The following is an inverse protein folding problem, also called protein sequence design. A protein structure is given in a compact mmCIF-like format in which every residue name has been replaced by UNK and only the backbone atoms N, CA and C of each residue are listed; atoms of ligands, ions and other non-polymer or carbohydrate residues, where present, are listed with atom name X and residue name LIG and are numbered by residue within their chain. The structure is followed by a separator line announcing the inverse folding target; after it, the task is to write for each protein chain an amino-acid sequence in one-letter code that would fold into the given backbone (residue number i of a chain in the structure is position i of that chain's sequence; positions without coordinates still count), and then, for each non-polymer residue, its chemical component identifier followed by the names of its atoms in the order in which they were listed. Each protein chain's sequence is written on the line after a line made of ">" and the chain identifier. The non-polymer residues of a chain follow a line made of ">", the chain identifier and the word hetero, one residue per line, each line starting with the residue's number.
data_IF_436565649121
#
_entry.id   IF_436565649121
#
_cell.length_a   1.000
_cell.length_b   1.000
_cell.length_c   1.000
_cell.angle_alpha   90.00
_cell.angle_beta   90.00
_cell.angle_gamma   90.00
#
_symmetry.space_group_name_H-M   'P 1'
#
loop_
_entity.id
_entity.type
_entity.pdbx_description
1 polymer ?
#
# COMPACT_ATOMS: atom_id res chain seq x y z
N UNK A 1 -20.00 11.80 24.41
CA UNK A 1 -19.94 11.75 22.35
C UNK A 1 -19.85 12.81 21.83
N UNK A 2 -20.35 13.89 21.57
CA UNK A 2 -20.28 15.03 21.19
C UNK A 2 -19.39 16.60 21.63
N UNK A 3 -19.41 16.52 22.98
CA UNK A 3 -18.08 17.20 23.60
C UNK A 3 -16.61 16.74 23.50
N UNK A 4 -16.70 15.54 23.14
CA UNK A 4 -14.82 14.70 23.25
C UNK A 4 -14.41 15.40 21.77
N UNK A 5 -15.17 15.21 20.58
CA UNK A 5 -14.65 15.29 19.57
C UNK A 5 -14.37 17.25 19.66
N UNK A 6 -14.82 17.92 20.44
CA UNK A 6 -14.53 19.26 20.63
C UNK A 6 -13.15 19.25 21.17
N UNK A 7 -12.58 18.18 22.34
CA UNK A 7 -11.22 18.30 22.36
C UNK A 7 -10.54 17.77 21.39
N UNK A 8 -10.87 16.89 20.83
CA UNK A 8 -9.89 16.13 19.67
C UNK A 8 -9.58 17.29 18.72
N UNK A 9 -9.92 18.62 18.18
CA UNK A 9 -9.83 19.91 17.94
C UNK A 9 -8.87 20.97 18.62
N UNK A 10 -8.51 20.30 19.87
CA UNK A 10 -7.66 20.91 20.84
C UNK A 10 -6.02 20.98 20.81
N UNK A 11 -6.11 19.42 20.30
CA UNK A 11 -5.00 18.55 20.18
C UNK A 11 -3.99 18.49 19.18
N UNK A 12 -4.59 18.33 18.18
CA UNK A 12 -3.73 18.87 16.83
C UNK A 12 -2.72 20.17 16.64
N UNK A 13 -3.47 21.16 17.81
CA UNK A 13 -2.96 22.12 17.88
C UNK A 13 -1.45 21.76 18.55
N UNK A 14 -0.35 21.31 17.02
CA UNK A 14 0.62 21.53 17.50
C UNK A 14 1.45 23.26 17.19
N UNK A 15 0.42 23.99 17.30
CA UNK A 15 0.48 25.54 17.38
C UNK A 15 0.20 25.92 18.74
N UNK A 16 -0.14 25.24 20.14
CA UNK A 16 -0.24 25.73 21.23
C UNK A 16 1.03 25.18 22.33
N UNK A 17 2.32 25.44 22.07
CA UNK A 17 3.04 25.73 22.86
C UNK A 17 3.12 26.58 23.90
N UNK A 18 3.38 26.11 25.36
CA UNK A 18 3.55 26.75 26.25
C UNK A 18 2.42 27.45 27.25
N UNK A 19 2.00 26.64 27.61
CA UNK A 19 0.93 26.78 29.00
C UNK A 19 1.44 26.09 29.98
N UNK A 20 1.81 25.75 30.65
CA UNK A 20 1.78 25.29 32.32
C UNK A 20 1.14 26.54 32.78
N UNK A 21 0.47 26.52 33.79
CA UNK A 21 -0.78 27.37 34.40
C UNK A 21 -0.50 26.64 36.08
N UNK A 22 -0.19 27.13 37.40
CA UNK A 22 -0.81 27.34 38.43
C UNK A 22 -1.50 28.67 38.69
N UNK A 23 -3.09 28.95 38.06
CA UNK A 23 -3.72 30.06 38.74
C UNK A 23 -4.54 30.05 38.07
N UNK A 24 -5.76 30.49 39.15
CA UNK A 24 -7.19 30.35 38.93
C UNK A 24 -7.53 31.35 37.88
N UNK A 25 -6.97 32.41 37.40
CA UNK A 25 -7.09 33.40 36.25
C UNK A 25 -7.78 32.85 35.03
N UNK A 26 -6.94 31.27 34.61
CA UNK A 26 -6.81 31.55 33.20
C UNK A 26 -8.60 30.59 33.06
N UNK A 27 -9.44 30.38 34.00
CA UNK A 27 -10.71 29.94 33.54
C UNK A 27 -11.69 30.55 33.06
N UNK A 28 -11.32 32.20 33.17
CA UNK A 28 -12.29 33.00 32.62
C UNK A 28 -12.12 33.22 31.27
N UNK A 29 -10.47 32.70 30.53
CA UNK A 29 -9.85 32.89 29.19
C UNK A 29 -10.65 31.52 28.28
N UNK A 30 -10.41 30.39 29.14
CA UNK A 30 -10.89 29.48 28.29
C UNK A 30 -12.55 29.20 28.03
N UNK A 31 -13.69 29.81 29.01
CA UNK A 31 -15.43 30.63 28.60
C UNK A 31 -14.61 31.53 27.28
N UNK A 32 -13.75 31.93 26.84
CA UNK A 32 -13.55 32.89 26.00
C UNK A 32 -13.69 32.24 24.25
N UNK A 33 -12.73 30.28 24.92
CA UNK A 33 -13.21 29.33 23.49
C UNK A 33 -14.68 28.84 23.10
N UNK A 34 -15.42 29.18 23.77
CA UNK A 34 -16.98 29.36 23.90
C UNK A 34 -17.27 30.10 22.56
N UNK A 35 -16.03 30.64 21.75
CA UNK A 35 -16.59 31.79 20.48
C UNK A 35 -16.69 31.02 18.75
N UNK A 36 -17.12 29.64 18.89
CA UNK A 36 -17.57 28.47 18.11
C UNK A 36 -18.85 27.87 19.01
N UNK A 37 -20.16 28.08 17.65
CA UNK A 37 -21.89 27.82 17.99
C UNK A 37 -21.61 26.16 17.28
N UNK A 38 -20.87 25.45 17.83
CA UNK A 38 -20.75 23.75 18.05
C UNK A 38 -21.62 23.08 18.07
N UNK A 39 -23.20 23.95 18.13
CA UNK A 39 -23.89 23.10 17.86
C UNK A 39 -24.61 23.43 16.52
N UNK A 40 -24.00 24.39 15.60
CA UNK A 40 -24.27 24.35 14.46
C UNK A 40 -22.82 23.93 13.24
N UNK A 41 -21.71 23.55 13.97
CA UNK A 41 -20.97 22.79 13.06
C UNK A 41 -20.85 21.41 13.25
N UNK A 42 -21.91 20.51 13.73
CA UNK A 42 -22.10 19.15 13.39
C UNK A 42 -23.22 18.56 12.89
N UNK A 43 -23.43 18.86 11.44
CA UNK A 43 -24.70 18.24 10.87
C UNK A 43 -24.73 16.95 10.11
N UNK A 44 -22.96 16.15 10.08
CA UNK A 44 -23.16 14.58 9.59
C UNK A 44 -22.17 13.77 9.94
N UNK A 45 -22.83 13.21 11.49
CA UNK A 45 -22.16 11.71 11.58
C UNK A 45 -22.72 10.85 10.75
N UNK A 46 -21.81 10.13 10.14
CA UNK A 46 -22.59 9.05 9.28
C UNK A 46 -22.48 7.50 9.88
N UNK A 47 -22.94 7.12 10.27
CA UNK A 47 -22.77 6.14 10.65
C UNK A 47 -21.98 5.04 9.20
N UNK A 48 -20.53 4.74 9.34
CA UNK A 48 -20.33 3.99 8.54
C UNK A 48 -19.82 2.76 9.26
N UNK A 49 -20.05 1.39 9.22
CA UNK A 49 -19.82 0.12 9.62
C UNK A 49 -18.15 -0.21 9.14
N UNK A 50 -16.93 0.38 10.05
CA UNK A 50 -16.26 -0.19 9.85
C UNK A 50 -15.20 -0.21 11.60
N UNK A 51 -13.62 -0.63 11.33
CA UNK A 51 -13.13 -0.84 12.28
C UNK A 51 -13.09 -0.02 13.59
N UNK A 52 -14.35 0.56 13.67
CA UNK A 52 -14.20 2.50 14.69
C UNK A 52 -15.34 3.04 14.32
N UNK A 53 -15.91 4.01 14.44
CA UNK A 53 -16.74 4.80 14.35
C UNK A 53 -15.82 6.08 14.06
N UNK A 54 -15.96 6.40 12.30
CA UNK A 54 -15.94 7.12 11.73
C UNK A 54 -16.39 8.94 11.68
N UNK A 55 -15.82 9.85 12.17
CA UNK A 55 -16.65 11.03 12.15
C UNK A 55 -16.16 11.80 11.20
N UNK A 56 -16.61 12.72 10.50
CA UNK A 56 -15.92 13.57 9.72
C UNK A 56 -16.34 15.04 10.39
N UNK A 57 -14.98 16.02 10.88
CA UNK A 57 -15.79 17.06 11.48
C UNK A 57 -15.33 17.84 9.96
N UNK A 58 -16.36 19.13 9.83
CA UNK A 58 -16.40 19.84 9.21
C UNK A 58 -16.42 21.60 9.63
N UNK A 59 -15.16 22.26 10.10
CA UNK A 59 -15.01 23.30 10.69
C UNK A 59 -15.18 24.82 9.69
N UNK A 60 -16.20 25.98 9.81
CA UNK A 60 -16.19 26.86 9.40
C UNK A 60 -15.32 27.75 10.02
N UNK A 61 -14.73 28.54 8.81
CA UNK A 61 -13.68 29.92 9.03
C UNK A 61 -14.36 31.06 9.82
N UNK A 62 -13.84 32.57 10.59
CA UNK A 62 -14.56 33.10 10.84
C UNK A 62 -14.87 33.82 9.49
N UNK A 63 -14.57 33.50 8.48
CA UNK A 63 -14.53 34.58 7.44
C UNK A 63 -15.45 33.85 5.92
N UNK A 64 -16.28 32.81 6.76
CA UNK A 64 -16.79 32.32 6.23
C UNK A 64 -16.47 31.06 5.23
N UNK A 65 -15.17 30.86 4.93
CA UNK A 65 -14.22 29.46 4.47
C UNK A 65 -14.54 28.36 5.34
N UNK A 66 -15.11 26.99 4.93
CA UNK A 66 -15.05 26.04 4.98
C UNK A 66 -13.66 25.55 5.69
N UNK A 67 -13.12 24.81 6.50
CA UNK A 67 -11.39 24.37 6.28
C UNK A 67 -11.96 22.66 5.44
N UNK A 68 -10.96 21.81 4.94
CA UNK A 68 -11.15 20.75 4.52
C UNK A 68 -11.59 19.46 5.71
N UNK A 69 -12.76 18.63 5.34
CA UNK A 69 -12.99 17.94 6.32
C UNK A 69 -12.18 17.19 7.02
N UNK A 70 -12.40 17.21 8.39
CA UNK A 70 -11.30 16.21 9.13
C UNK A 70 -11.90 15.06 9.71
N UNK A 71 -11.37 13.66 9.09
CA UNK A 71 -11.99 12.38 9.64
C UNK A 71 -11.22 12.24 10.09
N UNK A 72 -11.94 11.34 11.15
CA UNK A 72 -11.01 10.64 12.65
C UNK A 72 -11.88 9.15 13.08
N UNK A 73 -10.84 8.49 13.54
CA UNK A 73 -11.41 7.13 14.07
C UNK A 73 -12.01 7.12 15.58
N UNK A 74 -13.18 7.10 16.22
CA UNK A 74 -13.14 6.77 17.47
C UNK A 74 -13.28 5.31 17.52
N UNK A 75 -12.76 4.66 18.93
CA UNK A 75 -12.41 3.39 18.84
C UNK A 75 -12.41 2.77 20.30
N UNK A 76 -12.28 1.89 20.43
CA UNK A 76 -11.78 1.08 22.15
C UNK A 76 -10.55 -0.05 21.41
N UNK A 77 -10.08 -0.67 22.47
CA UNK A 77 -8.64 -1.53 22.32
C UNK A 77 -9.53 -2.87 21.91
N UNK A 78 -9.03 -3.70 21.61
CA UNK A 78 -10.31 -5.29 21.46
C UNK A 78 -10.20 -5.76 22.91
N UNK A 79 -11.22 -6.35 23.14
CA UNK A 79 -11.56 -6.75 24.55
C UNK A 79 -12.35 -6.11 25.38
N UNK A 80 -12.73 -4.71 24.97
CA UNK A 80 -12.71 -3.80 25.51
C UNK A 80 -14.24 -3.22 25.26
N UNK A 81 -15.45 -3.99 25.58
CA UNK A 81 -16.91 -3.63 25.70
C UNK A 81 -17.16 -2.13 26.57
N UNK A 82 -18.14 -1.02 26.05
CA UNK A 82 -18.58 -0.36 26.93
C UNK A 82 -20.17 -0.39 26.71
N UNK A 83 -20.44 -0.36 27.96
CA UNK A 83 -22.53 -0.73 27.98
C UNK A 83 -23.06 0.65 27.44
N UNK A 84 -23.62 0.53 26.83
CA UNK A 84 -24.53 1.11 26.10
C UNK A 84 -24.25 2.25 25.22
N UNK A 85 -22.98 1.74 24.42
CA UNK A 85 -22.22 2.22 23.40
C UNK A 85 -21.65 1.24 22.43
N UNK A 86 -22.60 0.41 21.68
CA UNK A 86 -22.35 -0.50 21.06
C UNK A 86 -21.79 -0.26 19.58
N UNK A 87 -21.84 1.34 19.51
CA UNK A 87 -21.56 1.78 18.02
C UNK A 87 -19.68 2.32 17.77
N UNK A 88 -18.94 2.50 19.02
CA UNK A 88 -17.80 2.36 18.73
C UNK A 88 -17.35 1.27 18.97
N UNK A 89 -16.60 1.09 17.72
CA UNK A 89 -15.69 -0.41 17.20
C UNK A 89 -14.41 -0.53 18.14
N UNK A 90 -13.91 -1.73 17.50
CA UNK A 90 -12.58 -1.99 18.11
C UNK A 90 -11.43 -1.52 16.81
N UNK A 91 -10.20 -1.13 17.25
CA UNK A 91 -9.21 -0.86 16.58
C UNK A 91 -8.12 -1.04 17.69
N UNK A 92 -6.73 -1.16 17.14
CA UNK A 92 -5.40 -1.40 17.74
C UNK A 92 -4.86 0.15 17.26
N UNK A 93 -3.98 0.30 18.84
CA UNK A 93 -2.52 1.09 18.61
C UNK A 93 -1.98 0.99 17.44
N UNK A 94 -1.50 1.93 16.24
CA UNK A 94 -0.76 1.97 15.12
C UNK A 94 0.75 2.43 16.26
N UNK A 95 1.49 1.88 15.50
CA UNK A 95 3.33 2.43 15.43
C UNK A 95 2.98 4.42 15.27
N UNK A 96 3.06 4.49 15.79
CA UNK A 96 2.88 6.10 15.86
C UNK A 96 4.63 7.06 15.11
N UNK A 97 5.37 6.20 15.13
CA UNK A 97 6.54 6.07 14.00
C UNK A 97 6.93 4.93 13.88
N UNK A 98 6.71 4.21 12.69
CA UNK A 98 7.30 3.00 13.00
C UNK A 98 8.22 2.54 12.33
N UNK A 99 9.35 2.48 13.21
CA UNK A 99 10.74 2.20 12.77
C UNK A 99 10.65 1.33 11.82
N UNK A 100 11.99 0.92 12.06
CA UNK A 100 12.47 -0.72 11.30
C UNK A 100 12.08 -1.79 12.22
N UNK A 101 12.02 -1.83 13.35
CA UNK A 101 12.05 -2.31 14.38
C UNK A 101 10.77 -2.88 14.64
N UNK A 102 9.81 -1.39 14.54
CA UNK A 102 7.87 -2.69 14.67
C UNK A 102 7.68 -3.07 13.32
N UNK A 103 7.93 -2.36 12.56
CA UNK A 103 7.80 -2.83 11.22
C UNK A 103 8.34 -4.29 11.09
N UNK A 104 9.68 -4.55 11.31
CA UNK A 104 9.84 -5.50 11.48
C UNK A 104 9.49 -7.06 12.10
N UNK A 105 8.50 -6.51 13.31
CA UNK A 105 7.97 -7.66 14.24
C UNK A 105 6.59 -7.72 13.82
N UNK A 106 5.97 -6.76 13.12
CA UNK A 106 4.62 -7.12 12.85
C UNK A 106 4.92 -8.13 11.16
N UNK A 107 5.66 -7.20 10.49
CA UNK A 107 6.25 -8.67 8.99
C UNK A 107 6.73 -9.80 9.25
N UNK A 108 7.18 -10.09 10.09
CA UNK A 108 7.96 -11.26 10.39
C UNK A 108 6.41 -12.40 11.37
N UNK A 109 5.67 -11.23 11.91
CA UNK A 109 4.60 -12.39 12.57
C UNK A 109 3.12 -12.57 11.40
N UNK A 110 3.42 -11.92 10.38
CA UNK A 110 2.59 -12.03 9.08
C UNK A 110 2.94 -12.78 8.33
N UNK A 111 4.08 -13.16 8.39
CA UNK A 111 4.90 -13.93 7.65
C UNK A 111 4.53 -15.18 7.72
N UNK A 112 4.66 -15.71 9.50
CA UNK A 112 5.06 -16.40 9.71
C UNK A 112 3.83 -16.85 9.94
N UNK A 113 2.49 -16.57 10.16
CA UNK A 113 1.57 -17.26 10.12
C UNK A 113 1.34 -16.99 8.58
N UNK A 114 1.79 -16.46 7.60
CA UNK A 114 1.26 -16.29 5.82
C UNK A 114 2.13 -18.10 6.16
N UNK A 115 3.03 -18.50 6.11
CA UNK A 115 3.63 -19.70 5.87
C UNK A 115 3.24 -20.56 6.41
N UNK A 116 2.95 -20.51 7.60
CA UNK A 116 2.23 -21.75 8.17
C UNK A 116 0.77 -22.18 8.25
N UNK A 117 0.13 -21.23 8.01
CA UNK A 117 -1.42 -21.22 7.77
C UNK A 117 -1.98 -21.36 6.58
N UNK A 118 -1.39 -20.82 5.31
CA UNK A 118 -2.00 -20.32 3.60
C UNK A 118 -1.54 -21.42 3.09
N UNK A 119 -2.18 -22.68 2.52
CA UNK A 119 -1.94 -23.91 1.93
C UNK A 119 -1.53 -23.01 0.89
N UNK A 120 -2.52 -21.85 0.00
CA UNK A 120 -1.64 -21.59 -1.37
C UNK A 120 -0.58 -20.48 -1.50
N UNK A 121 -0.36 -20.13 0.19
CA UNK A 121 1.19 -19.22 0.05
C UNK A 121 2.00 -20.06 0.38
N UNK A 122 2.06 -21.35 0.71
CA UNK A 122 2.92 -22.54 0.92
C UNK A 122 3.01 -23.38 -0.37
N UNK A 123 1.78 -23.77 -1.43
CA UNK A 123 1.88 -24.41 -2.28
C UNK A 123 2.68 -24.20 -3.27
N UNK A 124 3.20 -23.15 -3.82
CA UNK A 124 4.15 -22.36 -4.60
C UNK A 124 5.56 -23.11 -4.59
N UNK A 125 5.49 -22.98 -3.09
CA UNK A 125 7.13 -22.71 -2.43
C UNK A 125 6.98 -24.40 -1.23
N UNK A 126 7.09 -25.31 -2.01
CA UNK A 126 6.59 -26.44 -0.75
C UNK A 126 7.54 -26.63 -0.29
N UNK A 127 7.76 -27.32 1.33
CA UNK A 127 8.74 -26.84 2.49
C UNK A 127 9.58 -27.51 2.00
N UNK A 128 10.87 -27.22 1.80
CA UNK A 128 12.19 -27.32 0.71
C UNK A 128 12.14 -27.26 -0.50
N UNK A 129 11.34 -26.01 -0.57
CA UNK A 129 11.59 -25.52 -2.14
C UNK A 129 11.20 -24.55 -2.02
N UNK A 130 11.69 -23.25 -1.07
CA UNK A 130 11.38 -21.91 -1.17
C UNK A 130 12.38 -21.59 -1.92
N UNK A 131 13.19 -21.35 -2.69
CA UNK A 131 14.17 -21.12 -3.28
C UNK A 131 13.39 -20.97 -4.99
N UNK A 132 13.11 -20.14 -5.28
CA UNK A 132 13.02 -19.34 -6.81
C UNK A 132 14.31 -19.42 -7.33
N UNK A 133 14.08 -19.43 -9.04
CA UNK A 133 15.17 -18.99 -9.63
C UNK A 133 15.50 -17.84 -9.25
N UNK A 134 16.60 -17.18 -9.85
CA UNK A 134 16.48 -15.56 -9.38
C UNK A 134 16.63 -15.03 -10.71
N UNK A 135 16.67 -13.95 -10.55
CA UNK A 135 16.23 -12.92 -12.30
C UNK A 135 18.20 -12.89 -12.62
N UNK A 136 17.98 -12.58 -13.36
CA UNK A 136 19.53 -12.50 -14.27
C UNK A 136 20.16 -11.87 -13.56
N UNK A 137 19.90 -10.44 -13.16
CA UNK A 137 20.68 -9.70 -12.39
C UNK A 137 19.82 -9.49 -10.62
N UNK A 138 20.52 -9.36 -9.43
CA UNK A 138 19.91 -8.79 -8.14
C UNK A 138 20.73 -8.37 -7.27
N UNK A 139 20.67 -7.48 -6.07
CA UNK A 139 21.55 -7.03 -5.60
C UNK A 139 22.05 -7.78 -3.94
N UNK A 140 22.97 -8.14 -4.00
CA UNK A 140 23.09 -8.88 -2.63
C UNK A 140 23.22 -7.66 -2.14
N UNK A 141 22.43 -7.84 -0.89
CA UNK A 141 22.14 -7.02 0.28
C UNK A 141 23.82 -7.31 1.38
N UNK A 142 24.01 -8.32 1.11
CA UNK A 142 25.06 -8.46 2.42
C UNK A 142 26.22 -7.55 2.39
N UNK A 143 26.52 -6.34 3.87
CA UNK A 143 27.11 -5.81 3.57
C UNK A 143 28.77 -6.08 3.41
N UNK A 144 28.98 -5.37 2.45
CA UNK A 144 30.11 -5.19 1.49
C UNK A 144 31.81 -4.50 2.42
N UNK A 145 31.27 -4.25 3.73
CA UNK A 145 32.17 -2.95 4.80
C UNK A 145 30.97 -2.67 5.70
N UNK A 146 32.12 -2.18 6.84
CA UNK A 146 31.43 -1.32 7.60
C UNK A 146 30.20 -0.09 7.67
N UNK A 147 30.36 0.59 6.43
CA UNK A 147 29.09 1.55 5.97
C UNK A 147 27.99 0.83 5.02
N UNK A 148 28.18 -0.26 4.91
CA UNK A 148 27.19 -1.18 4.62
C UNK A 148 26.55 -1.29 2.86
N UNK A 149 27.49 -1.00 2.39
CA UNK A 149 27.39 -0.75 0.83
C UNK A 149 27.09 -2.17 0.14
N UNK A 150 26.27 -2.15 -1.00
CA UNK A 150 26.10 -3.20 -1.67
C UNK A 150 26.61 -3.73 -3.27
N UNK A 151 26.36 -4.55 -3.60
CA UNK A 151 26.57 -5.01 -5.08
C UNK A 151 25.50 -5.09 -5.65
N UNK A 152 25.14 -5.46 -7.14
CA UNK A 152 24.41 -5.78 -8.36
C UNK A 152 25.53 -7.16 -8.35
N UNK A 153 24.74 -8.21 -8.53
CA UNK A 153 25.42 -10.09 -8.92
C UNK A 153 24.58 -10.81 -10.39
N UNK A 154 25.24 -11.20 -10.87
CA UNK A 154 24.50 -11.53 -11.99
C UNK A 154 24.27 -13.05 -11.50
N UNK A 155 23.29 -13.87 -11.60
CA UNK A 155 22.82 -14.99 -10.77
C UNK A 155 22.05 -15.76 -11.50
N UNK A 156 21.32 -15.24 -12.92
CA UNK A 156 21.25 -16.27 -13.92
C UNK A 156 21.05 -17.94 -13.45
N UNK A 157 20.04 -18.61 -13.41
CA UNK A 157 19.85 -19.80 -13.17
C UNK A 157 19.88 -20.41 -11.85
N UNK A 158 20.66 -19.63 -10.89
CA UNK A 158 20.66 -19.94 -9.56
C UNK A 158 19.30 -19.89 -8.64
N UNK A 159 19.18 -20.51 -7.55
CA UNK A 159 17.68 -20.56 -6.85
C UNK A 159 18.25 -20.14 -5.69
N UNK A 160 17.32 -19.42 -5.02
CA UNK A 160 17.83 -18.66 -3.75
C UNK A 160 16.33 -18.15 -3.26
N UNK A 161 15.65 -17.36 -2.30
CA UNK A 161 14.77 -16.27 -1.19
C UNK A 161 15.45 -15.11 -1.97
N UNK A 162 14.41 -13.90 -2.25
CA UNK A 162 14.60 -12.81 -2.66
C UNK A 162 13.46 -12.13 -2.32
N UNK A 163 13.49 -10.86 -2.14
CA UNK A 163 12.22 -10.09 -2.20
C UNK A 163 12.41 -9.16 -3.56
N UNK A 164 11.53 -8.27 -3.39
CA UNK A 164 11.06 -7.24 -4.22
C UNK A 164 11.22 -5.90 -3.84
N UNK A 165 11.56 -4.95 -4.60
CA UNK A 165 10.94 -3.83 -4.05
C UNK A 165 10.23 -2.40 -5.25
N UNK A 166 8.68 -2.82 -4.81
CA UNK A 166 7.49 -2.10 -5.47
C UNK A 166 7.97 -0.54 -5.28
N UNK A 167 7.98 0.33 -5.86
CA UNK A 167 8.39 1.86 -5.74
C UNK A 167 8.39 3.15 -6.53
N UNK A 168 7.94 4.09 -6.50
CA UNK A 168 7.74 5.35 -7.69
C UNK A 168 9.13 5.71 -7.89
N UNK A 169 9.39 5.34 -9.04
CA UNK A 169 10.50 6.55 -9.42
C UNK A 169 10.74 7.84 -9.73
N UNK A 170 9.82 8.75 -8.94
CA UNK A 170 9.83 10.10 -9.07
C UNK A 170 9.25 10.50 -10.75
N UNK A 171 8.96 12.04 -10.16
CA UNK A 171 8.82 13.04 -11.45
C UNK A 171 9.34 14.23 -11.23
N UNK A 172 10.25 14.92 -11.58
CA UNK A 172 11.41 14.74 -12.52
C UNK A 172 12.18 14.33 -12.33
N UNK A 173 12.54 13.60 -11.02
CA UNK A 173 14.27 12.98 -10.78
C UNK A 173 13.93 11.56 -11.13
N UNK A 174 14.96 11.19 -11.80
CA UNK A 174 15.25 9.62 -12.09
C UNK A 174 15.98 8.76 -10.33
N UNK A 175 15.65 7.50 -9.91
CA UNK A 175 15.87 6.68 -9.31
C UNK A 175 17.33 6.58 -9.32
N UNK A 176 18.40 6.16 -8.88
CA UNK A 176 19.66 5.48 -9.18
C UNK A 176 19.25 4.32 -9.91
N UNK A 177 20.20 4.46 -11.11
CA UNK A 177 19.83 3.36 -11.70
C UNK A 177 21.06 2.99 -12.61
N UNK A 178 20.76 1.54 -13.20
CA UNK A 178 21.89 1.08 -14.31
C UNK A 178 21.58 1.58 -15.67
N UNK A 179 22.75 1.32 -15.71
CA UNK A 179 23.43 1.84 -17.51
C UNK A 179 24.24 1.31 -17.99
N UNK A 180 24.49 1.26 -19.29
CA UNK A 180 25.83 0.71 -19.49
C UNK A 180 26.85 1.09 -19.44
N UNK A 181 26.93 2.57 -19.06
CA UNK A 181 27.85 3.17 -18.81
C UNK A 181 28.45 2.35 -17.21
N UNK A 182 27.32 2.07 -16.72
CA UNK A 182 27.84 2.08 -14.61
C UNK A 182 27.71 0.80 -14.42
N UNK A 183 27.53 -0.35 -14.90
CA UNK A 183 26.83 -1.47 -15.09
C UNK A 183 27.64 -2.51 -14.11
N UNK A 184 29.09 -2.02 -14.90
CA UNK A 184 30.37 -2.25 -14.57
C UNK A 184 30.93 -2.10 -12.66
N UNK A 185 30.68 -0.91 -12.78
CA UNK A 185 30.61 -0.29 -11.17
C UNK A 185 29.95 -0.96 -10.16
N UNK A 186 28.52 -0.99 -10.54
CA UNK A 186 27.53 -1.85 -9.45
C UNK A 186 27.42 -2.62 -9.76
N UNK A 187 28.21 -3.98 -10.46
CA UNK A 187 28.47 -4.91 -10.28
C UNK A 187 29.61 -5.41 -9.26
N UNK A 188 30.47 -4.55 -8.97
CA UNK A 188 31.49 -4.17 -8.16
C UNK A 188 31.20 -3.90 -6.82
N UNK A 189 30.16 -2.89 -7.13
CA UNK A 189 29.90 -1.93 -5.42
C UNK A 189 28.80 -0.65 -5.69
N UNK A 190 28.10 -0.56 -4.50
CA UNK A 190 27.57 0.75 -4.74
C UNK A 190 27.61 1.20 -3.12
N UNK A 191 28.09 2.39 -3.35
CA UNK A 191 28.16 2.81 -1.96
C UNK A 191 27.02 3.54 -1.48
N UNK A 192 26.54 3.31 -0.03
CA UNK A 192 25.36 3.43 0.91
C UNK A 192 25.32 5.02 0.96
N UNK A 193 26.04 5.88 0.42
CA UNK A 193 25.75 6.89 0.58
C UNK A 193 25.12 7.60 -1.05
N UNK A 194 25.30 6.41 -2.02
CA UNK A 194 24.50 6.99 -3.04
C UNK A 194 22.89 6.02 -2.91
N UNK A 195 22.65 5.19 -2.00
CA UNK A 195 21.51 4.49 -2.63
C UNK A 195 20.75 6.03 -1.89
N UNK A 196 19.55 6.11 -2.57
CA UNK A 196 18.42 6.82 -2.20
C UNK A 196 17.76 6.06 -1.20
N UNK A 197 17.03 7.22 -0.19
CA UNK A 197 16.30 6.85 1.33
C UNK A 197 15.84 5.63 1.91
N UNK A 198 14.79 5.31 0.05
CA UNK A 198 13.54 4.23 -0.07
C UNK A 198 14.68 2.86 -0.24
N UNK A 199 15.83 2.83 -0.91
CA UNK A 199 16.63 1.80 -1.00
C UNK A 199 17.22 1.43 -0.09
N UNK A 200 17.76 2.18 0.96
CA UNK A 200 18.80 2.53 1.87
C UNK A 200 17.31 1.60 2.99
N UNK A 201 16.63 1.94 3.44
CA UNK A 201 15.58 1.31 3.84
C UNK A 201 15.12 -0.03 3.85
N UNK A 202 15.08 -0.41 2.66
CA UNK A 202 14.34 -1.54 1.74
C UNK A 202 15.83 -2.90 2.23
N UNK A 203 16.45 -2.18 2.50
CA UNK A 203 17.91 -3.31 2.07
C UNK A 203 18.20 -3.35 3.36
N UNK A 204 18.16 -2.11 4.42
CA UNK A 204 18.03 -2.21 6.00
C UNK A 204 16.49 -3.36 6.61
N UNK A 205 15.59 -3.40 5.87
CA UNK A 205 14.22 -4.03 6.19
C UNK A 205 14.64 -5.54 5.64
N UNK A 206 15.24 -5.62 4.48
CA UNK A 206 15.67 -7.06 3.75
C UNK A 206 16.85 -8.14 5.02
N UNK A 207 17.76 -7.20 5.49
CA UNK A 207 18.78 -7.66 6.21
C UNK A 207 17.70 -8.17 7.46
N UNK A 208 17.18 -7.15 8.41
CA UNK A 208 16.80 -7.34 9.29
C UNK A 208 15.60 -9.00 9.63
N UNK A 209 15.16 -9.39 7.76
CA UNK A 209 14.55 -10.15 8.08
C UNK A 209 14.76 -11.10 7.75
N UNK A 210 16.89 -11.35 7.90
CA UNK A 210 17.59 -12.51 7.52
C UNK A 210 17.71 -13.12 6.22
N UNK A 211 17.21 -12.15 5.04
CA UNK A 211 17.40 -12.28 3.49
C UNK A 211 18.95 -11.40 3.05
N UNK A 212 19.08 -12.28 2.01
CA UNK A 212 20.19 -12.31 0.94
C UNK A 212 19.92 -11.05 -0.03
N UNK A 213 18.81 -11.50 -0.57
CA UNK A 213 18.94 -10.56 -2.14
C UNK A 213 17.73 -9.95 -1.91
N UNK A 214 17.64 -8.84 -3.02
CA UNK A 214 16.53 -7.98 -3.23
C UNK A 214 16.26 -7.16 -4.34
N UNK A 215 15.54 -7.54 -5.61
CA UNK A 215 15.45 -7.15 -6.49
C UNK A 215 14.48 -5.64 -6.93
N UNK A 216 15.23 -4.74 -7.36
CA UNK A 216 15.03 -3.00 -7.95
C UNK A 216 14.62 -3.23 -9.32
N UNK A 217 14.10 -2.77 -10.00
CA UNK A 217 14.21 -2.74 -11.31
C UNK A 217 14.73 -1.88 -11.96
N UNK A 218 14.92 -0.50 -10.76
CA UNK A 218 16.47 0.08 -11.82
C UNK A 218 17.62 -0.16 -11.52
N UNK A 219 18.04 -1.12 -10.22
CA UNK A 219 19.27 -1.26 -9.94
C UNK A 219 19.25 -2.64 -10.95
N UNK A 220 18.27 -3.44 -11.46
CA UNK A 220 18.43 -4.37 -12.29
C UNK A 220 18.09 -5.00 -13.51
N UNK A 221 18.05 -3.73 -14.03
CA UNK A 221 17.79 -3.77 -15.91
C UNK A 221 18.73 -2.26 -15.93
N UNK A 222 19.21 -2.75 -17.08
CA UNK A 222 19.87 -1.74 -17.91
C UNK A 222 19.23 -1.14 -18.52
N UNK A 223 18.86 0.39 -18.33
CA UNK A 223 17.53 1.36 -18.67
C UNK A 223 17.90 2.04 -19.56
N UNK A 224 19.36 2.37 -20.24
CA UNK A 224 19.57 2.81 -21.85
C UNK A 224 20.11 1.39 -22.78
N UNK A 225 19.76 0.30 -22.73
CA UNK A 225 19.75 -0.90 -22.99
C UNK A 225 18.33 -1.31 -23.54
N UNK A 226 17.89 -1.14 -24.89
CA UNK A 226 16.31 -1.84 -25.72
C UNK A 226 16.78 -3.02 -25.76
N UNK A 227 17.67 -3.95 -25.67
CA UNK A 227 17.53 -5.29 -26.15
C UNK A 227 16.94 -6.14 -24.44
N UNK A 228 18.40 -5.69 -23.43
CA UNK A 228 18.19 -5.48 -22.02
C UNK A 228 16.98 -5.75 -21.18
N UNK A 229 16.09 -4.57 -21.68
CA UNK A 229 15.25 -3.73 -20.80
C UNK A 229 14.07 -4.85 -21.60
N UNK A 230 13.75 -5.10 -22.81
CA UNK A 230 13.41 -6.07 -23.70
C UNK A 230 12.67 -7.26 -23.29
N UNK A 231 14.24 -7.94 -22.87
CA UNK A 231 14.31 -9.26 -22.20
C UNK A 231 13.98 -8.84 -20.88
N UNK A 232 13.92 -8.22 -20.16
CA UNK A 232 14.43 -8.18 -18.35
C UNK A 232 12.27 -7.51 -18.32
N UNK A 233 11.41 -7.02 -19.22
CA UNK A 233 10.81 -6.73 -18.80
C UNK A 233 9.30 -6.99 -18.97
N UNK A 234 10.01 -8.42 -20.27
CA UNK A 234 9.08 -9.86 -20.18
C UNK A 234 8.93 -10.63 -19.15
N UNK A 235 9.99 -10.61 -18.07
CA UNK A 235 9.90 -11.68 -17.45
C UNK A 235 9.78 -10.99 -15.93
N UNK A 236 9.79 -9.52 -15.96
CA UNK A 236 8.65 -8.89 -14.83
C UNK A 236 7.68 -9.27 -13.97
N UNK A 237 6.88 -9.94 -14.70
CA UNK A 237 6.08 -10.72 -14.27
C UNK A 237 6.02 -12.09 -13.68
N UNK A 238 7.24 -12.83 -14.04
CA UNK A 238 7.58 -13.91 -13.57
C UNK A 238 8.50 -13.65 -12.39
N UNK A 239 9.40 -12.45 -12.32
CA UNK A 239 10.17 -12.42 -10.67
C UNK A 239 9.37 -11.60 -9.81
N UNK A 240 8.06 -11.10 -9.96
CA UNK A 240 7.79 -10.46 -8.60
C UNK A 240 6.83 -11.91 -8.10
N UNK A 241 5.83 -12.53 -9.17
CA UNK A 241 5.19 -13.93 -8.72
C UNK A 241 6.29 -14.43 -7.81
N UNK A 242 7.63 -14.94 -8.04
CA UNK A 242 8.45 -16.09 -7.98
C UNK A 242 9.15 -15.46 -6.32
N UNK A 243 9.00 -14.06 -6.16
CA UNK A 243 9.42 -13.12 -5.08
C UNK A 243 8.48 -13.74 -3.88
N UNK A 244 9.91 -13.95 -2.40
CA UNK A 244 9.73 -14.29 -1.69
C UNK A 244 8.47 -13.44 -0.71
N UNK A 245 8.72 -12.25 -0.85
CA UNK A 245 7.80 -11.01 -0.03
C UNK A 245 8.27 -10.00 -1.35
N UNK A 246 7.34 -8.99 -1.71
CA UNK A 246 7.39 -7.84 -2.66
C UNK A 246 7.12 -7.12 -1.15
N UNK A 247 8.15 -5.51 -1.29
CA UNK A 247 7.85 -4.52 -0.79
C UNK A 247 7.46 -3.31 -1.14
N UNK A 248 6.21 -2.71 -0.83
CA UNK A 248 5.54 -1.77 -1.48
C UNK A 248 5.89 -0.54 -1.30
N UNK A 249 6.61 0.41 -1.13
CA UNK A 249 6.66 2.03 -1.16
C UNK A 249 5.44 3.07 -1.58
N UNK A 250 4.30 2.66 -0.64
CA UNK A 250 3.05 2.88 -1.24
C UNK A 250 2.98 4.70 -1.09
N UNK A 251 3.11 5.43 -0.14
CA UNK A 251 3.25 6.47 0.35
C UNK A 251 4.33 7.13 -0.20
N UNK A 252 5.13 6.59 -0.91
CA UNK A 252 6.91 7.21 -1.83
C UNK A 252 6.82 7.93 -2.74
N UNK A 253 6.33 9.26 -3.01
CA UNK A 253 6.51 9.81 -4.01
C UNK A 253 7.40 9.39 -5.01
N UNK A 254 9.04 9.30 -4.82
CA UNK A 254 9.83 8.59 -4.92
C UNK A 254 11.23 8.47 -4.31
N UNK A 255 12.16 7.53 -4.86
CA UNK A 255 13.13 6.63 -4.04
C UNK A 255 14.01 7.81 -2.56
N UNK A 256 13.45 8.99 -2.57
CA UNK A 256 13.79 9.53 -1.86
C UNK A 256 13.63 9.88 -0.41
N UNK A 257 11.52 9.51 -0.74
CA UNK A 257 10.91 9.45 0.46
C UNK A 257 11.22 8.67 1.72
N UNK A 258 11.85 7.69 1.85
CA UNK A 258 12.16 6.32 2.68
C UNK A 258 11.02 5.51 2.87
N UNK A 259 10.90 4.50 3.64
CA UNK A 259 9.81 3.58 3.67
C UNK A 259 8.98 3.45 4.85
N UNK A 260 9.72 4.12 5.64
CA UNK A 260 9.18 4.27 7.48
C UNK A 260 8.26 5.76 7.52
N UNK A 261 7.35 6.22 8.34
CA UNK A 261 6.50 7.47 8.50
C UNK A 261 6.88 7.20 10.26
N UNK A 262 7.18 8.98 10.25
CA UNK A 262 7.45 9.60 11.05
C UNK A 262 5.96 10.45 11.35
N UNK A 263 4.55 10.36 11.21
CA UNK A 263 3.89 11.56 11.30
C UNK A 263 3.01 10.81 12.77
N UNK A 264 3.50 11.63 13.41
CA UNK A 264 2.90 11.45 14.78
C UNK A 264 1.18 11.95 14.45
N UNK A 265 1.07 12.09 13.75
CA UNK A 265 -0.70 12.82 13.79
C UNK A 265 -1.79 11.30 13.70
N UNK A 266 -0.98 10.07 13.46
CA UNK A 266 -2.36 8.92 13.21
C UNK A 266 -1.70 8.64 15.02
N UNK A 267 -0.59 8.96 15.80
CA UNK A 267 -1.28 8.36 16.87
C UNK A 267 -2.36 8.49 17.66
N UNK A 268 -3.21 7.37 18.18
CA UNK A 268 -4.28 7.58 19.35
C UNK A 268 -4.34 8.00 20.65
N UNK A 269 -5.05 9.11 20.87
CA UNK A 269 -4.95 9.38 22.12
C UNK A 269 -6.39 9.24 23.23
N UNK A 270 -6.34 8.81 23.86
CA UNK A 270 -7.13 8.10 25.37
C UNK A 270 -8.13 9.18 25.77
N UNK A 271 -9.36 9.41 25.82
CA UNK A 271 -9.97 10.07 26.66
C UNK A 271 -11.14 9.32 27.36
N UNK A 272 -11.60 9.62 28.64
CA UNK A 272 -12.51 9.30 28.81
C UNK A 272 -13.89 9.11 28.70
N UNK A 273 -14.47 8.32 28.77
CA UNK A 273 -16.16 7.91 28.26
C UNK A 273 -17.28 7.16 29.06
N UNK A 274 -18.39 7.52 29.41
CA UNK A 274 -19.15 7.00 30.48
C UNK A 274 -20.27 5.99 29.72
N UNK A 275 -20.05 5.12 30.43
CA UNK A 275 -21.26 4.10 30.06
C UNK A 275 -22.37 4.63 30.42
N UNK A 276 -23.45 3.74 30.49
CA UNK A 276 -25.17 3.56 30.64
C UNK A 276 -25.02 3.86 31.95
N UNK A 277 -24.39 3.17 32.89
CA UNK A 277 -24.58 3.45 34.44
C UNK A 277 -23.75 4.38 34.94
N UNK A 278 -22.67 5.40 33.85
CA UNK A 278 -22.25 6.30 35.08
C UNK A 278 -20.98 5.64 35.27
N UNK A 279 -20.50 4.73 34.83
CA UNK A 279 -18.84 4.15 34.69
C UNK A 279 -18.17 4.62 33.59
N UNK A 280 -16.85 4.92 34.34
CA UNK A 280 -15.82 5.60 33.28
C UNK A 280 -15.12 4.15 32.73
N UNK A 281 -14.84 4.44 31.31
CA UNK A 281 -14.15 3.77 30.50
C UNK A 281 -13.29 4.64 29.69
N UNK A 282 -12.17 3.63 29.12
CA UNK A 282 -11.51 4.58 28.08
C UNK A 282 -11.41 4.80 26.52
N UNK A 283 -11.94 4.83 26.06
CA UNK A 283 -11.88 5.07 24.55
C UNK A 283 -10.33 6.01 24.00
N UNK A 284 -10.42 5.93 22.56
CA UNK A 284 -9.04 6.53 21.76
C UNK A 284 -9.70 7.44 20.65
N UNK A 285 -8.61 8.43 20.28
CA UNK A 285 -9.32 9.09 19.02
C UNK A 285 -8.05 8.82 18.06
N UNK A 286 -8.13 9.05 16.75
CA UNK A 286 -6.92 9.25 15.95
C UNK A 286 -7.73 10.22 14.84
N UNK A 287 -6.72 10.66 13.73
CA UNK A 287 -6.94 10.90 12.28
C UNK A 287 -7.32 9.54 11.39
N UNK A 288 -7.93 9.34 10.86
CA UNK A 288 -8.31 8.75 10.30
C UNK A 288 -7.36 7.76 8.86
N UNK A 289 -7.29 6.54 9.79
CA UNK A 289 -6.05 5.65 8.95
C UNK A 289 -6.59 5.90 7.29
N UNK A 290 -5.71 6.20 6.45
CA UNK A 290 -5.41 5.84 4.81
C UNK A 290 -5.87 4.73 4.96
N UNK A 291 -6.66 3.92 3.86
CA UNK A 291 -7.02 2.89 3.51
C UNK A 291 -7.12 2.63 1.77
N UNK A 292 -6.31 2.30 1.02
CA UNK A 292 -6.27 2.47 -0.43
C UNK A 292 -7.58 1.06 -0.77
N UNK A 293 -7.94 0.62 -0.37
CA UNK A 293 -8.79 -0.78 -0.44
C UNK A 293 -10.33 -0.80 -0.16
N UNK A 294 -10.48 0.94 0.72
CA UNK A 294 -11.97 1.41 1.12
C UNK A 294 -12.34 2.81 0.47
N UNK A 295 -11.88 2.56 -0.32
CA UNK A 295 -11.89 4.28 -1.52
C UNK A 295 -12.16 4.43 -3.17
N UNK A 296 -13.44 4.73 -3.40
CA UNK A 296 -13.13 4.80 -4.62
C UNK A 296 -13.11 6.23 -5.57
N UNK A 297 -12.46 7.05 -4.53
CA UNK A 297 -11.56 8.14 -4.88
C UNK A 297 -10.60 8.26 -5.42
N UNK A 298 -10.10 8.23 -6.61
CA UNK A 298 -9.38 7.94 -6.92
C UNK A 298 -8.16 9.32 -7.08
N UNK A 299 -8.51 9.75 -6.73
CA UNK A 299 -7.41 11.38 -6.47
C UNK A 299 -6.62 11.51 -4.81
N UNK A 300 -7.79 10.66 -4.15
CA UNK A 300 -7.15 10.66 -2.74
C UNK A 300 -6.11 9.39 -2.77
N UNK A 301 -7.15 8.34 -3.47
CA UNK A 301 -5.77 7.35 -3.43
C UNK A 301 -4.52 7.36 -3.97
N UNK A 302 -4.28 8.28 -4.69
CA UNK A 302 -3.02 8.75 -5.77
C UNK A 302 -2.53 9.91 -4.89
N UNK A 303 -3.12 10.32 -4.10
CA UNK A 303 -2.67 11.12 -3.17
C UNK A 303 -1.65 10.74 -2.00
N UNK A 304 -2.82 9.70 -1.03
CA UNK A 304 -1.50 9.19 -0.07
C UNK A 304 -0.91 8.20 -0.53
N UNK A 305 -1.70 7.10 -1.80
CA UNK A 305 -0.69 5.76 -2.24
C UNK A 305 -0.06 5.90 -3.29
N UNK A 306 1.06 6.82 -3.86
CA UNK A 306 1.09 7.17 -5.19
C UNK A 306 1.18 6.40 -6.07
N UNK A 307 2.43 5.45 -5.29
CA UNK A 307 2.33 4.23 -5.90
C UNK A 307 1.74 3.34 -6.59
N UNK A 308 0.06 3.52 -6.44
CA UNK A 308 -1.00 2.42 -6.88
C UNK A 308 -1.44 3.34 -7.87
N UNK A 309 -1.20 4.61 -8.33
CA UNK A 309 -1.60 4.97 -9.52
C UNK A 309 -0.68 4.59 -10.74
N UNK A 310 0.34 3.99 -10.60
CA UNK A 310 0.76 3.67 -11.40
C UNK A 310 0.62 2.10 -12.46
N UNK A 311 0.59 2.52 -13.63
CA UNK A 311 0.34 1.07 -14.89
C UNK A 311 1.22 -0.23 -14.24
N UNK A 312 2.61 0.06 -14.18
CA UNK A 312 3.36 -1.08 -14.00
C UNK A 312 2.71 -1.80 -12.47
N UNK A 313 2.99 -1.37 -11.42
CA UNK A 313 2.19 -1.16 -10.38
C UNK A 313 1.08 -2.67 -9.81
N UNK A 314 0.22 -2.58 -11.05
CA UNK A 314 -0.61 -3.57 -11.14
C UNK A 314 -0.54 -5.34 -11.10
N UNK A 315 1.08 -5.64 -11.62
CA UNK A 315 1.45 -6.53 -11.84
C UNK A 315 2.62 -7.04 -10.78
N UNK A 316 3.25 -5.69 -10.46
CA UNK A 316 3.59 -5.99 -9.02
C UNK A 316 2.99 -6.33 -7.64
N UNK A 317 1.26 -5.78 -7.55
CA UNK A 317 0.81 -5.58 -6.46
C UNK A 317 -0.14 -7.58 -6.41
N UNK A 318 -0.66 -7.97 -7.82
CA UNK A 318 -1.37 -9.34 -8.50
C UNK A 318 -0.42 -10.41 -7.97
N UNK A 319 0.53 -10.51 -8.69
CA UNK A 319 1.44 -11.47 -8.86
C UNK A 319 2.13 -12.06 -8.02
N UNK A 320 2.91 -11.09 -6.78
CA UNK A 320 3.89 -11.97 -5.41
C UNK A 320 2.47 -12.81 -4.43
N UNK A 321 2.91 -13.55 -4.33
CA UNK A 321 2.68 -14.62 -3.40
C UNK A 321 1.78 -13.49 -1.93
N UNK A 322 2.72 -12.85 -1.74
CA UNK A 322 2.84 -11.17 -0.89
C UNK A 322 3.22 -10.10 -0.80
N UNK A 323 2.41 -9.39 -0.11
CA UNK A 323 2.91 -7.52 -0.28
C UNK A 323 2.72 -7.39 0.72
N UNK A 324 4.01 -6.43 1.51
CA UNK A 324 4.13 -5.74 3.04
C UNK A 324 4.02 -3.82 2.33
N UNK A 325 3.27 -3.44 2.51
CA UNK A 325 2.68 -2.01 1.94
C UNK A 325 3.11 -0.92 3.37
N UNK A 326 4.37 -0.11 3.11
CA UNK A 326 4.65 0.43 3.62
C UNK A 326 3.51 2.21 3.07
N UNK A 327 2.75 2.33 4.18
CA UNK A 327 1.72 2.87 4.00
C UNK A 327 1.59 4.59 4.78
N UNK A 328 1.02 5.16 4.57
CA UNK A 328 1.79 6.78 5.41
C UNK A 328 1.55 6.57 6.49
N UNK A 329 0.58 5.77 7.31
CA UNK A 329 0.02 6.02 8.62
C UNK A 329 0.52 4.15 8.83
N UNK A 330 0.65 3.29 8.77
CA UNK A 330 0.53 2.00 8.53
C UNK A 330 1.42 1.04 7.79
N UNK A 331 1.63 0.07 8.36
CA UNK A 331 1.84 -1.76 7.95
C UNK A 331 0.65 -1.84 7.18
N UNK A 332 0.09 -2.81 6.04
CA UNK A 332 -0.44 -3.60 5.31
C UNK A 332 -0.25 -4.39 4.58
N UNK A 333 -0.68 -5.38 4.79
CA UNK A 333 -0.34 -6.75 4.55
C UNK A 333 -1.21 -7.73 3.63
N UNK A 334 -1.10 -7.63 1.80
CA UNK A 334 -1.92 -8.11 1.33
C UNK A 334 -1.13 -9.95 1.04
N UNK A 335 -1.91 -10.76 0.38
CA UNK A 335 -1.17 -11.90 0.45
C UNK A 335 -2.77 -12.47 -0.51
N UNK A 336 -2.34 -13.60 -1.13
CA UNK A 336 -4.02 -14.51 -2.07
C UNK A 336 -5.30 -14.09 -1.66
N UNK A 337 -5.40 -14.27 -0.27
CA UNK A 337 -6.80 -14.71 -0.08
C UNK A 337 -7.36 -13.53 1.16
N UNK A 338 -6.32 -12.77 1.83
CA UNK A 338 -6.89 -11.65 3.13
C UNK A 338 -5.87 -10.91 2.81
N UNK A 339 -6.32 -9.39 3.50
CA UNK A 339 -5.77 -7.85 3.16
C UNK A 339 -5.41 -8.03 5.25
N UNK A 340 -4.37 -7.59 5.55
CA UNK A 340 -4.73 -7.75 6.85
C UNK A 340 -3.52 -6.09 7.53
N UNK A 341 -3.96 -5.24 8.30
CA UNK A 341 -3.71 -3.53 8.57
C UNK A 341 -3.33 -4.15 10.07
N UNK A 342 -2.35 -3.03 10.32
CA UNK A 342 -1.92 -3.14 11.72
C UNK A 342 -3.05 -2.31 12.53
N UNK A 343 -3.61 -1.78 12.18
CA UNK A 343 -4.98 -0.66 12.81
C UNK A 343 -5.69 -1.79 13.30
N UNK A 344 -6.55 -2.74 12.46
CA UNK A 344 -7.44 -3.53 12.23
C UNK A 344 -6.92 -4.82 11.64
N UNK A 345 -6.07 -5.97 12.87
CA UNK A 345 -6.34 -7.37 12.20
C UNK A 345 -7.97 -8.10 11.75
N UNK A 346 -8.52 -7.73 12.34
CA UNK A 346 -10.01 -8.55 12.35
C UNK A 346 -11.31 -7.95 11.76
N UNK A 347 -10.64 -7.35 9.72
CA UNK A 347 -11.28 -6.91 8.69
C UNK A 347 -11.93 -8.30 8.14
N UNK A 348 -12.79 -8.91 8.92
CA UNK A 348 -13.64 -9.95 8.48
C UNK A 348 -13.84 -9.38 6.35
N UNK A 349 -14.25 -8.25 6.73
CA UNK A 349 -15.07 -7.74 5.16
C UNK A 349 -13.55 -7.01 4.09
N UNK A 350 -12.54 -7.08 4.92
CA UNK A 350 -11.47 -6.63 3.33
C UNK A 350 -11.14 -7.50 2.33
N UNK A 351 -11.67 -9.19 2.53
CA UNK A 351 -12.41 -9.76 1.79
C UNK A 351 -12.58 -9.47 0.35
N UNK A 352 -13.80 -8.89 0.57
CA UNK A 352 -14.08 -8.37 -0.64
C UNK A 352 -13.77 -6.85 -1.06
N UNK A 353 -12.80 -6.24 -0.59
CA UNK A 353 -12.16 -4.46 -0.57
C UNK A 353 -10.82 -4.81 -1.30
N UNK A 354 -10.05 -6.16 -0.84
CA UNK A 354 -8.83 -6.59 -1.76
C UNK A 354 -9.43 -6.76 -3.22
N UNK A 355 -8.27 -6.32 -4.31
CA UNK A 355 -8.72 -6.62 -5.40
C UNK A 355 -7.70 -8.20 -5.31
N UNK A 356 -6.44 -7.90 -5.06
CA UNK A 356 -5.97 -9.30 -5.15
C UNK A 356 -6.67 -10.42 -4.87
N UNK A 357 -7.08 -10.15 -3.43
CA UNK A 357 -7.83 -11.44 -3.03
C UNK A 357 -9.02 -11.49 -4.11
N UNK A 358 -9.94 -10.52 -3.79
CA UNK A 358 -11.28 -10.64 -5.26
C UNK A 358 -10.89 -11.26 -6.41
N UNK A 359 -9.81 -11.22 -7.29
CA UNK A 359 -9.30 -11.75 -8.28
C UNK A 359 -8.36 -12.82 -8.25
N UNK A 360 -8.22 -13.37 -7.12
CA UNK A 360 -7.23 -14.94 -6.75
C UNK A 360 -8.63 -15.41 -6.81
N UNK A 361 -9.80 -15.33 -5.92
CA UNK A 361 -10.68 -16.23 -5.53
C UNK A 361 -11.46 -16.18 -6.72
N UNK A 362 -12.06 -15.27 -7.16
CA UNK A 362 -12.58 -15.44 -8.76
C UNK A 362 -11.62 -16.64 -9.82
N UNK A 363 -10.78 -16.13 -10.08
CA UNK A 363 -10.02 -17.53 -10.39
C UNK A 363 -10.10 -18.73 -10.35
N UNK A 364 -10.28 -19.68 -8.93
CA UNK A 364 -10.48 -20.46 -8.65
C UNK A 364 -12.18 -21.00 -8.11
N UNK A 365 -12.92 -20.23 -8.06
CA UNK A 365 -14.09 -20.55 -8.00
C UNK A 365 -15.22 -20.64 -9.38
N UNK A 366 -15.61 -22.27 -9.85
CA UNK A 366 -15.74 -22.35 -10.68
C UNK A 366 -17.44 -22.07 -11.09
N UNK A 367 -17.98 -21.57 -10.24
CA UNK A 367 -19.33 -21.18 -10.04
C UNK A 367 -19.18 -19.83 -9.60
N UNK A 368 -18.49 -18.91 -9.64
CA UNK A 368 -18.45 -17.43 -9.59
C UNK A 368 -18.39 -16.94 -11.11
N UNK A 369 -17.55 -15.96 -10.64
CA UNK A 369 -17.57 -14.38 -11.83
C UNK A 369 -16.64 -15.42 -12.78
N UNK A 370 -16.87 -15.44 -14.21
CA UNK A 370 -16.25 -16.08 -15.14
C UNK A 370 -15.12 -15.22 -15.16
N UNK A 371 -14.01 -15.97 -15.86
CA UNK A 371 -12.57 -15.75 -16.19
C UNK A 371 -12.29 -14.43 -16.78
N UNK A 372 -12.83 -14.47 -17.95
CA UNK A 372 -13.61 -13.17 -18.67
C UNK A 372 -13.85 -11.56 -18.02
N UNK A 373 -14.92 -11.91 -17.37
CA UNK A 373 -15.16 -10.85 -16.81
C UNK A 373 -13.88 -10.79 -15.28
N UNK A 374 -13.17 -11.50 -15.11
CA UNK A 374 -12.45 -11.00 -13.99
C UNK A 374 -11.08 -9.80 -14.38
N UNK A 375 -10.92 -10.64 -16.18
CA UNK A 375 -10.07 -10.31 -17.12
C UNK A 375 -10.73 -8.27 -16.72
N UNK A 376 -12.05 -8.56 -17.76
CA UNK A 376 -12.41 -7.35 -17.85
C UNK A 376 -12.36 -6.47 -16.65
N UNK A 377 -12.66 -6.69 -15.32
CA UNK A 377 -12.34 -5.61 -14.29
C UNK A 377 -10.68 -5.97 -13.93
N UNK A 378 -9.96 -6.57 -14.69
CA UNK A 378 -8.08 -6.20 -14.83
C UNK A 378 -8.03 -5.20 -15.83
N UNK A 379 -8.49 -5.04 -16.70
CA UNK A 379 -8.28 -3.60 -17.89
C UNK A 379 -8.53 -2.78 -17.49
N UNK A 380 -9.81 -2.99 -16.24
CA UNK A 380 -10.62 -2.04 -16.49
C UNK A 380 -9.78 -0.88 -15.25
N UNK A 381 -9.30 -1.56 -14.13
CA UNK A 381 -8.89 -1.26 -13.22
C UNK A 381 -7.20 -0.64 -13.84
N UNK A 382 -6.58 -1.36 -14.79
CA UNK A 382 -5.36 -0.78 -15.02
C UNK A 382 -5.31 0.55 -16.12
N UNK A 383 -6.52 0.62 -17.11
CA UNK A 383 -6.73 1.61 -17.84
C UNK A 383 -7.06 3.02 -16.86
N UNK A 384 -7.18 3.06 -16.02
CA UNK A 384 -7.36 4.30 -15.27
C UNK A 384 -5.89 4.62 -14.70
N UNK A 385 -5.04 3.80 -14.88
CA UNK A 385 -3.59 3.76 -14.17
C UNK A 385 -2.40 4.51 -15.66
N UNK A 386 -1.63 5.29 -14.23
CA UNK A 386 -0.56 6.43 -15.14
C UNK A 386 0.52 5.61 -15.85
N UNK A 387 0.98 5.81 -16.93
CA UNK A 387 2.08 4.88 -17.87
C UNK A 387 2.55 6.21 -18.66
N UNK A 388 3.83 5.85 -18.29
CA UNK A 388 4.84 7.04 -18.39
C UNK A 388 5.51 6.32 -20.41
N UNK A 389 5.74 5.65 -20.76
CA UNK A 389 5.39 5.32 -22.17
C UNK A 389 4.25 4.26 -22.33
N UNK A 390 3.17 4.76 -23.44
CA UNK A 390 1.90 4.24 -23.36
C UNK A 390 2.18 2.99 -24.66
N UNK A 391 3.44 2.85 -25.07
CA UNK A 391 3.74 1.30 -26.29
C UNK A 391 3.69 0.34 -24.96
N UNK A 392 4.45 1.04 -23.79
CA UNK A 392 4.04 -0.36 -22.41
C UNK A 392 3.40 -0.83 -21.93
N UNK A 393 1.99 -0.62 -22.19
CA UNK A 393 0.76 -0.40 -21.73
C UNK A 393 -0.03 -1.91 -21.92
N UNK A 394 0.71 -2.79 -22.81
CA UNK A 394 0.08 -4.11 -23.12
C UNK A 394 1.32 -4.89 -22.82
N UNK A 395 2.45 -4.34 -22.80
CA UNK A 395 3.50 -5.29 -22.13
C UNK A 395 3.11 -6.20 -21.17
N UNK A 396 2.90 -4.84 -20.05
CA UNK A 396 2.68 -4.78 -18.41
C UNK A 396 1.60 -5.86 -18.55
N UNK A 397 0.59 -5.76 -19.15
CA UNK A 397 -0.85 -6.33 -19.50
C UNK A 397 -1.05 -8.05 -19.26
N UNK A 398 0.13 -8.37 -20.84
CA UNK A 398 0.48 -9.51 -21.24
C UNK A 398 0.74 -10.64 -20.19
N UNK A 399 2.24 -10.06 -18.82
CA UNK A 399 2.30 -10.42 -18.20
C UNK A 399 1.14 -11.09 -16.73
N UNK A 400 0.70 -10.25 -16.76
CA UNK A 400 -0.64 -10.30 -15.82
C UNK A 400 -1.45 -11.70 -16.71
N UNK A 401 -1.99 -11.07 -17.61
CA UNK A 401 -2.38 -12.41 -18.83
C UNK A 401 -1.59 -13.92 -18.46
N UNK A 402 -0.41 -13.71 -18.95
CA UNK A 402 -0.01 -15.26 -18.40
C UNK A 402 0.16 -15.91 -17.70
N UNK A 403 0.49 -14.94 -16.33
CA UNK A 403 0.26 -15.85 -14.97
C UNK A 403 -0.78 -15.82 -14.36
N UNK A 404 -2.01 -15.15 -14.21
CA UNK A 404 -3.09 -15.57 -13.91
C UNK A 404 -3.69 -16.51 -14.50
N UNK A 405 -3.67 -16.13 -16.38
CA UNK A 405 -5.12 -17.46 -16.80
C UNK A 405 -3.93 -18.55 -17.65
N UNK A 406 -2.74 -18.42 -18.64
CA UNK A 406 -2.28 -19.68 -19.11
C UNK A 406 -2.06 -20.94 -18.49
N UNK A 407 -1.83 -20.81 -16.99
CA UNK A 407 -0.84 -22.05 -16.39
C UNK A 407 -2.16 -22.92 -16.79
N UNK A 408 -3.12 -22.65 -16.26
CA UNK A 408 -4.61 -23.77 -16.15
C UNK A 408 -5.16 -24.07 -17.71
N UNK A 409 -5.02 -22.90 -18.95
CA UNK A 409 -5.80 -23.26 -20.28
C UNK A 409 -5.05 -22.84 -21.43
N UNK A 410 -4.94 -22.54 -22.69
CA UNK A 410 -4.62 -22.35 -23.52
C UNK A 410 -5.73 -21.04 -24.04
N UNK A 411 -5.62 -20.12 -23.00
CA UNK A 411 -6.95 -19.28 -23.08
C UNK A 411 -5.57 -18.13 -23.97
N UNK A 412 -6.33 -17.44 -24.97
CA UNK A 412 -5.48 -16.49 -25.70
C UNK A 412 -6.25 -14.91 -25.15
N UNK A 413 -5.34 -13.83 -24.58
CA UNK A 413 -5.71 -12.95 -24.31
C UNK A 413 -4.88 -11.98 -25.60
N UNK A 414 -5.70 -11.66 -26.93
CA UNK A 414 -5.03 -11.20 -27.85
C UNK A 414 -5.40 -9.63 -27.86
N UNK A 415 -4.23 -8.99 -28.13
CA UNK A 415 -3.89 -7.41 -27.86
C UNK A 415 -4.99 -6.79 -26.35
N UNK A 416 -4.67 -7.62 -25.08
CA UNK A 416 -5.72 -7.53 -23.91
C UNK A 416 -7.02 -7.85 -24.17
N UNK A 417 -7.72 -8.06 -25.50
CA UNK A 417 -8.91 -8.93 -25.42
C UNK A 417 -9.10 -10.03 -25.58
N UNK A 418 -9.88 -10.69 -24.63
CA UNK A 418 -10.42 -12.08 -24.39
C UNK A 418 -10.96 -13.12 -25.71
N UNK A 419 -10.26 -13.70 -26.05
CA UNK A 419 -10.24 -14.81 -27.66
C UNK A 419 -12.15 -14.76 -27.54
N UNK A 420 -12.13 -15.83 -26.31
CA UNK A 420 -13.47 -16.17 -26.57
C UNK A 420 -14.89 -15.94 -26.15
N UNK A 421 -14.71 -14.45 -26.22
CA UNK A 421 -15.56 -13.28 -25.32
C UNK A 421 -15.45 -11.55 -26.26
N UNK A 422 -14.51 -11.43 -27.42
CA UNK A 422 -14.12 -10.41 -27.82
C UNK A 422 -15.14 -9.40 -28.18
N UNK A 423 -16.49 -9.76 -28.34
CA UNK A 423 -17.23 -9.05 -28.86
C UNK A 423 -17.94 -8.19 -27.60
N UNK A 424 -17.80 -8.76 -26.67
CA UNK A 424 -18.31 -8.10 -25.24
C UNK A 424 -16.99 -6.78 -24.69
N UNK A 425 -15.63 -7.65 -24.73
CA UNK A 425 -14.58 -6.25 -24.57
C UNK A 425 -14.19 -5.29 -25.91
N UNK A 426 -14.54 -5.31 -26.65
CA UNK A 426 -15.41 -4.33 -27.75
C UNK A 426 -16.09 -3.10 -27.56
N UNK A 427 -17.10 -3.58 -26.51
CA UNK A 427 -18.23 -2.84 -25.90
C UNK A 427 -17.47 -2.14 -24.36
N UNK A 428 -16.17 -2.35 -24.74
CA UNK A 428 -15.78 -1.59 -23.00
C UNK A 428 -16.20 -0.13 -23.30
N UNK A 429 -16.24 0.89 -22.23
CA UNK A 429 -16.05 2.26 -22.12
C UNK A 429 -15.27 2.63 -20.58
N UNK A 430 -15.29 3.86 -20.45
CA UNK A 430 -14.23 5.04 -19.40
C UNK A 430 -15.28 5.45 -18.75
N UNK A 431 -15.78 5.33 -17.42
CA UNK A 431 -16.77 6.59 -16.76
C UNK A 431 -15.85 7.92 -16.69
N UNK A 432 -15.17 8.23 -16.64
CA UNK A 432 -14.38 9.41 -16.98
C UNK A 432 -13.44 9.37 -18.26
N UNK A 433 -13.37 11.12 -18.81
CA UNK A 433 -13.17 11.37 -19.70
C UNK A 433 -11.57 11.45 -19.76
N UNK A 434 -11.24 10.44 -20.84
CA UNK A 434 -9.53 10.40 -20.87
C UNK A 434 -9.00 10.55 -22.38
N UNK A 435 -7.45 10.80 -22.39
CA UNK A 435 -7.38 11.35 -23.62
C UNK A 435 -6.40 9.74 -24.38
N UNK A 436 -7.26 9.79 -25.68
CA UNK A 436 -7.23 8.04 -26.41
C UNK A 436 -5.72 8.42 -27.19
N UNK A 437 -4.84 7.12 -26.37
CA UNK A 437 -3.45 7.18 -27.26
C UNK A 437 -3.99 6.78 -28.76
N UNK A 438 -2.99 7.32 -29.99
CA UNK A 438 -3.50 6.79 -31.25
C UNK A 438 -2.14 5.60 -30.97
N UNK A 439 -3.08 4.21 -31.28
CA UNK A 439 -1.78 3.21 -31.41
C UNK A 439 -2.98 2.40 -32.81
N UNK A 440 -2.05 2.42 -33.55
CA UNK A 440 -2.61 0.99 -34.45
C UNK A 440 -2.92 -0.22 -33.92
N UNK A 441 -3.96 -0.88 -34.28
CA UNK A 441 -4.19 -2.55 -33.96
C UNK A 441 -4.12 -2.66 -32.74
N UNK A 442 -4.45 -1.86 -32.20
CA UNK A 442 -4.84 -1.98 -30.29
C UNK A 442 -5.98 -1.39 -30.08
N UNK A 443 -6.71 -1.71 -28.50
CA UNK A 443 -7.85 -1.10 -27.88
C UNK A 443 -8.11 -0.10 -27.65
N UNK A 444 -8.99 1.05 -27.95
CA UNK A 444 -8.60 1.99 -27.39
C UNK A 444 -8.71 2.98 -26.15
N UNK A 445 -8.53 1.64 -25.23
CA UNK A 445 -8.24 1.45 -23.95
C UNK A 445 -6.67 1.35 -23.16
N UNK A 446 -5.71 0.75 -24.48
CA UNK A 446 -4.69 0.00 -24.39
C UNK A 446 -3.41 1.25 -24.42
#
# INVERSE_FOLDING_TARGET
>A
MILQAVVAASYLGKEAERVQISDEARRDELEKIHKYDFAECVQKIGAFHGPGLQANIESLTKNGTWLPELSIDIFTLPETVIPGLPDIGHSRHISSNYSADSAIHLAREWLEDCLANHGRCGSGLRPGSLRSALPSRIIDVTPLDQTGSVRVQEMAGQHALYLCLSHCWGTPSRPLMSTTANIRDRLSRIEWSELPKTFQDAIGFVRLLGQQYLWIDSLCIIQDDYDDWAEQSAQMAQIYENSYLTLAAAKARNSESGLYSSEELFQSTPFPVLDEHGATHTAYFRKHVPHFFNTSDTKYRDCMFPLLSRAWVLQERLLPPRVLWFGPAELTWEYCEKFLCECSPQVERAFQLSRKAFYARSLHDPQGTSRADVWRYIVSSYSELDITNPKDRLLALQGIAHQLFHKNAPLKVISGLWEGDMFMDMLWRISSRTERIDQKHTPSWS
#
